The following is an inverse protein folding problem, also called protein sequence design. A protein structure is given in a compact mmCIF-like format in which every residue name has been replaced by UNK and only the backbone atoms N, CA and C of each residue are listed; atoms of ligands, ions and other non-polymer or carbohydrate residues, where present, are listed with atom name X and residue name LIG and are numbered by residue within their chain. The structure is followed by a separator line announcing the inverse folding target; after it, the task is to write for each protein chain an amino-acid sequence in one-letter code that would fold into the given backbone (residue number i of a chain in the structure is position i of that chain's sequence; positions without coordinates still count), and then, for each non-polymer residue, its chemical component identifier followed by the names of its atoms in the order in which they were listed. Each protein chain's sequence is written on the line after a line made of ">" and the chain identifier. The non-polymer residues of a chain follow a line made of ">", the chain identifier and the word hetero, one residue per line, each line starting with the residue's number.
data_IF_648060667527
#
_entry.id   IF_648060667527
#
_cell.length_a   1.000
_cell.length_b   1.000
_cell.length_c   1.000
_cell.angle_alpha   90.00
_cell.angle_beta   90.00
_cell.angle_gamma   90.00
#
_symmetry.space_group_name_H-M   'P 1'
#
loop_
_entity.id
_entity.type
_entity.pdbx_description
1 polymer ?
#
# COMPACT_ATOMS: atom_id res chain seq x y z
N UNK A 1 25.61 3.02 43.22
CA UNK A 1 25.99 2.48 44.39
C UNK A 1 24.65 2.09 44.59
N UNK A 2 23.61 1.10 45.19
CA UNK A 2 22.48 0.32 45.70
C UNK A 2 21.99 0.74 46.10
N UNK A 3 21.31 1.23 46.94
CA UNK A 3 20.15 1.28 47.77
C UNK A 3 18.75 1.33 47.55
N UNK A 4 17.96 0.53 47.49
CA UNK A 4 17.43 -0.32 49.11
C UNK A 4 16.05 -0.31 49.27
N UNK A 5 15.08 -1.45 48.66
CA UNK A 5 13.53 -1.45 48.86
C UNK A 5 13.79 -1.55 50.82
N UNK A 6 12.56 -0.89 50.92
CA UNK A 6 11.62 -1.30 52.43
C UNK A 6 10.59 -1.26 52.62
N UNK A 7 9.72 -1.54 52.73
CA UNK A 7 8.12 -0.99 53.21
C UNK A 7 7.56 -2.59 52.87
N UNK A 8 7.63 -3.42 54.32
CA UNK A 8 6.82 -4.69 54.11
C UNK A 8 5.94 -4.11 55.22
N UNK A 9 4.82 -4.83 55.50
CA UNK A 9 3.90 -4.44 56.29
C UNK A 9 3.44 -5.21 57.80
N UNK A 10 2.42 -4.63 58.28
CA UNK A 10 2.28 -4.68 59.89
C UNK A 10 1.20 -5.49 59.83
N UNK A 11 1.47 -7.22 60.54
CA UNK A 11 0.37 -7.76 61.00
C UNK A 11 -0.62 -7.14 62.23
N UNK A 12 -1.87 -8.39 62.06
CA UNK A 12 -2.62 -8.45 63.21
C UNK A 12 -3.23 -9.45 63.44
N UNK A 13 -2.39 -10.88 63.82
CA UNK A 13 -3.00 -11.39 64.60
C UNK A 13 -3.88 -11.41 66.06
N UNK A 14 -5.19 -12.13 66.32
CA UNK A 14 -5.71 -12.51 67.06
C UNK A 14 -6.18 -13.94 67.14
N UNK A 15 -6.02 -14.62 67.92
CA UNK A 15 -6.22 -16.23 67.74
C UNK A 15 -7.12 -16.39 68.49
N UNK A 16 -7.76 -18.25 68.65
CA UNK A 16 -8.02 -18.80 69.62
C UNK A 16 -9.88 -19.20 69.55
N UNK A 17 -10.12 -20.34 69.60
CA UNK A 17 -9.65 -21.65 69.99
C UNK A 17 -11.38 -22.56 69.52
N UNK A 18 -11.27 -24.11 68.71
CA UNK A 18 -12.15 -24.78 69.47
C UNK A 18 -13.26 -25.79 68.49
N UNK A 19 -13.40 -26.75 68.45
CA UNK A 19 -14.58 -27.59 68.04
C UNK A 19 -14.37 -29.04 69.02
N UNK A 20 -15.28 -30.09 69.00
CA UNK A 20 -16.51 -30.35 68.98
C UNK A 20 -17.63 -31.13 69.61
N UNK A 21 -19.26 -30.71 69.71
CA UNK A 21 -19.47 -31.94 70.15
C UNK A 21 -20.85 -32.12 70.30
N UNK A 22 -21.71 -32.87 70.16
CA UNK A 22 -22.65 -33.20 69.22
C UNK A 22 -24.50 -32.68 70.66
N UNK A 23 -25.85 -32.21 70.01
CA UNK A 23 -26.73 -32.74 70.72
C UNK A 23 -28.03 -32.04 69.60
N UNK A 24 -28.68 -32.60 68.81
CA UNK A 24 -29.64 -32.23 68.00
C UNK A 24 -30.90 -33.12 69.47
N UNK A 25 -32.15 -32.67 69.43
CA UNK A 25 -33.26 -31.76 68.40
C UNK A 25 -34.22 -30.79 68.99
N UNK A 26 -34.50 -29.69 68.63
CA UNK A 26 -36.01 -29.25 69.33
C UNK A 26 -36.55 -28.54 68.36
N UNK A 27 -37.80 -29.23 68.02
CA UNK A 27 -38.81 -28.76 66.73
C UNK A 27 -39.21 -27.89 66.35
N UNK A 28 -39.71 -27.12 65.41
CA UNK A 28 -40.87 -26.23 64.72
C UNK A 28 -41.21 -24.93 65.65
N UNK A 29 -40.11 -24.16 64.95
CA UNK A 29 -41.49 -22.69 64.59
C UNK A 29 -41.39 -22.79 62.75
N UNK A 30 -42.08 -23.55 62.39
CA UNK A 30 -42.89 -23.17 61.20
C UNK A 30 -42.85 -21.91 60.56
N UNK A 31 -42.05 -21.51 60.32
CA UNK A 31 -42.56 -19.88 59.35
C UNK A 31 -42.80 -20.27 58.06
N UNK A 32 -44.07 -19.96 58.11
CA UNK A 32 -44.95 -19.95 56.79
C UNK A 32 -43.90 -19.75 55.66
N UNK A 33 -43.83 -20.06 54.89
CA UNK A 33 -42.82 -19.64 53.60
C UNK A 33 -43.67 -18.53 52.83
N UNK A 34 -43.41 -17.43 53.23
CA UNK A 34 -43.95 -16.20 52.38
C UNK A 34 -43.44 -16.82 50.75
N UNK A 35 -44.92 -17.16 49.82
CA UNK A 35 -44.69 -17.38 48.38
C UNK A 35 -44.89 -16.06 47.89
N UNK A 36 -44.10 -15.12 48.37
CA UNK A 36 -43.95 -14.41 47.15
C UNK A 36 -41.80 -14.22 47.31
N UNK A 37 -41.33 -15.00 46.85
CA UNK A 37 -39.68 -15.24 46.46
C UNK A 37 -39.70 -14.48 44.59
N UNK A 38 -40.10 -13.37 44.88
CA UNK A 38 -39.51 -12.67 43.57
C UNK A 38 -38.15 -12.77 43.73
N UNK A 39 -37.99 -12.81 42.33
CA UNK A 39 -36.77 -13.65 41.97
C UNK A 39 -36.33 -12.24 41.58
N UNK A 40 -34.89 -12.04 41.99
CA UNK A 40 -34.57 -10.16 40.94
C UNK A 40 -34.61 -10.62 39.46
N UNK A 41 -35.10 -9.14 39.07
CA UNK A 41 -35.07 -9.22 37.91
C UNK A 41 -33.53 -8.72 36.91
N UNK A 42 -33.06 -10.39 36.82
CA UNK A 42 -31.49 -10.02 36.17
C UNK A 42 -31.78 -10.74 34.64
N UNK A 43 -31.03 -9.88 33.83
CA UNK A 43 -30.73 -9.92 32.31
C UNK A 43 -30.08 -11.96 31.80
N UNK A 44 -30.56 -12.63 31.36
CA UNK A 44 -30.62 -13.88 31.33
C UNK A 44 -29.54 -14.29 30.70
N UNK A 45 -28.80 -12.99 29.55
CA UNK A 45 -28.15 -12.85 28.30
C UNK A 45 -26.33 -12.88 28.88
N UNK A 46 -26.62 -12.11 30.29
CA UNK A 46 -25.62 -11.51 30.86
C UNK A 46 -25.18 -12.16 32.60
N UNK A 47 -24.10 -12.53 32.60
CA UNK A 47 -23.58 -13.30 33.87
C UNK A 47 -23.10 -12.50 34.67
N UNK A 48 -23.05 -11.20 34.35
CA UNK A 48 -22.20 -10.14 35.63
C UNK A 48 -23.53 -9.41 35.79
N UNK A 49 -23.45 -9.40 37.48
CA UNK A 49 -24.50 -8.38 38.65
C UNK A 49 -24.53 -7.16 38.15
N UNK A 50 -24.13 -6.70 37.28
CA UNK A 50 -24.87 -5.28 36.40
C UNK A 50 -23.80 -5.35 35.00
N UNK A 51 -24.40 -5.26 34.52
CA UNK A 51 -23.93 -4.35 33.06
C UNK A 51 -23.44 -3.50 32.97
N UNK A 52 -23.94 -2.28 33.67
CA UNK A 52 -23.38 -1.02 34.47
C UNK A 52 -23.17 -0.68 35.34
N UNK A 53 -21.86 -0.15 35.35
CA UNK A 53 -21.34 0.66 36.75
C UNK A 53 -21.85 1.19 37.27
N UNK A 54 -21.88 1.14 38.58
CA UNK A 54 -22.74 2.16 39.71
C UNK A 54 -22.70 3.69 39.09
N UNK A 55 -23.97 4.43 38.90
CA UNK A 55 -24.17 5.86 38.42
C UNK A 55 -23.77 6.31 36.91
N UNK A 56 -24.16 5.11 36.30
CA UNK A 56 -24.02 5.30 34.61
C UNK A 56 -25.63 6.24 34.72
N UNK A 57 -26.25 7.19 33.44
CA UNK A 57 -27.24 7.35 33.02
C UNK A 57 -27.98 6.64 31.55
N UNK A 58 -26.99 5.26 31.23
CA UNK A 58 -27.38 4.53 30.21
C UNK A 58 -27.78 3.14 30.48
N UNK A 59 -29.04 3.16 31.38
CA UNK A 59 -29.31 1.77 31.98
C UNK A 59 -30.44 1.46 31.42
N UNK A 60 -30.65 0.54 30.49
CA UNK A 60 -31.46 -0.12 29.78
C UNK A 60 -32.68 -0.78 30.74
N UNK A 61 -33.78 -0.48 30.20
CA UNK A 61 -34.80 -1.26 31.26
C UNK A 61 -34.88 -2.58 30.79
N UNK A 62 -34.96 -3.51 31.64
CA UNK A 62 -35.56 -4.65 31.64
C UNK A 62 -36.65 -5.44 30.90
N UNK A 63 -36.87 -5.58 29.70
CA UNK A 63 -38.20 -6.03 29.31
C UNK A 63 -38.09 -7.93 29.69
N UNK A 64 -39.33 -8.19 30.33
CA UNK A 64 -40.05 -9.33 30.23
C UNK A 64 -40.21 -10.06 29.61
N UNK A 65 -39.80 -11.05 29.36
CA UNK A 65 -40.00 -12.04 27.99
C UNK A 65 -41.31 -12.77 27.37
N UNK A 66 -42.15 -12.27 27.35
CA UNK A 66 -43.76 -12.70 27.11
C UNK A 66 -44.25 -14.07 26.49
N UNK A 67 -43.36 -14.04 25.82
CA UNK A 67 -44.32 -14.96 24.18
C UNK A 67 -43.50 -16.50 25.26
N UNK A 68 -44.10 -17.71 25.30
CA UNK A 68 -44.31 -19.14 25.28
C UNK A 68 -43.33 -20.19 24.39
N UNK A 69 -43.99 -19.39 23.33
CA UNK A 69 -42.74 -19.50 21.94
C UNK A 69 -41.34 -18.77 21.70
N UNK A 70 -40.36 -19.19 22.66
CA UNK A 70 -38.99 -18.83 22.79
C UNK A 70 -38.57 -18.86 21.24
N UNK A 71 -38.34 -17.34 20.34
CA UNK A 71 -37.94 -17.62 19.32
C UNK A 71 -36.81 -18.31 18.84
N UNK A 72 -37.22 -19.30 17.58
CA UNK A 72 -36.86 -20.38 17.41
C UNK A 72 -35.06 -19.54 16.52
N UNK A 73 -35.42 -18.54 16.54
CA UNK A 73 -33.58 -17.45 16.91
C UNK A 73 -32.76 -17.57 18.31
N UNK A 74 -33.45 -17.32 19.36
CA UNK A 74 -32.88 -17.87 20.53
C UNK A 74 -32.09 -19.47 20.45
N UNK A 75 -32.60 -20.01 20.57
CA UNK A 75 -32.69 -21.29 20.13
C UNK A 75 -31.39 -21.92 19.53
N UNK A 76 -31.88 -21.67 17.89
CA UNK A 76 -30.63 -21.60 17.33
C UNK A 76 -29.68 -20.95 17.50
N UNK A 77 -29.59 -19.60 17.82
CA UNK A 77 -28.11 -18.83 18.44
C UNK A 77 -27.93 -19.85 19.63
N UNK A 78 -28.25 -20.67 20.87
CA UNK A 78 -28.00 -21.30 21.42
C UNK A 78 -27.38 -22.36 20.89
N UNK A 79 -27.90 -23.08 20.19
CA UNK A 79 -27.17 -24.47 19.86
C UNK A 79 -26.34 -23.85 18.83
N UNK A 80 -25.58 -22.98 18.02
CA UNK A 80 -24.66 -22.62 17.80
C UNK A 80 -23.66 -22.32 18.62
N UNK A 81 -23.86 -21.53 19.74
CA UNK A 81 -22.96 -20.90 20.88
C UNK A 81 -23.02 -22.03 21.67
N UNK A 82 -23.61 -23.78 21.63
CA UNK A 82 -23.11 -24.16 22.48
C UNK A 82 -23.61 -23.56 23.81
N UNK A 83 -24.48 -22.49 24.40
CA UNK A 83 -24.74 -22.70 25.42
C UNK A 83 -26.07 -23.20 26.11
N UNK A 84 -25.27 -24.25 27.02
CA UNK A 84 -26.26 -25.25 27.30
C UNK A 84 -27.00 -24.42 28.76
N UNK A 85 -27.16 -23.50 29.30
CA UNK A 85 -27.98 -22.32 29.92
C UNK A 85 -29.50 -22.14 29.26
N UNK A 86 -28.69 -21.66 28.07
CA UNK A 86 -30.18 -21.31 27.24
C UNK A 86 -30.71 -22.05 26.99
N UNK A 87 -30.04 -23.41 26.58
CA UNK A 87 -30.72 -24.32 25.75
C UNK A 87 -31.72 -24.68 26.85
N UNK A 88 -30.82 -25.38 28.09
CA UNK A 88 -32.12 -25.50 29.11
C UNK A 88 -33.27 -24.80 29.43
N UNK A 89 -33.07 -23.55 29.36
CA UNK A 89 -34.23 -22.20 29.47
C UNK A 89 -35.21 -22.95 28.16
N UNK A 90 -34.70 -23.15 26.82
CA UNK A 90 -35.18 -22.61 25.53
C UNK A 90 -35.83 -23.74 25.48
N UNK A 91 -35.28 -25.04 26.09
CA UNK A 91 -36.18 -26.86 25.67
C UNK A 91 -37.28 -27.05 26.64
N UNK A 92 -37.56 -26.64 27.87
CA UNK A 92 -38.36 -26.94 28.74
C UNK A 92 -39.69 -26.28 28.22
N UNK A 93 -40.02 -25.80 26.49
CA UNK A 93 -41.01 -25.21 26.72
C UNK A 93 -41.31 -23.92 28.41
N UNK A 94 -40.86 -23.65 28.59
CA UNK A 94 -40.89 -22.45 30.05
C UNK A 94 -39.73 -22.16 29.99
N UNK A 95 -39.63 -20.74 28.96
CA UNK A 95 -39.37 -19.83 29.29
C UNK A 95 -39.86 -19.46 30.71
N UNK A 96 -39.28 -18.90 31.50
CA UNK A 96 -40.10 -18.86 33.13
C UNK A 96 -40.79 -17.72 32.67
N UNK A 97 -41.91 -17.34 33.12
CA UNK A 97 -43.11 -16.38 32.63
C UNK A 97 -42.27 -14.98 33.93
N UNK A 98 -41.07 -15.10 34.37
CA UNK A 98 -40.14 -14.05 35.05
C UNK A 98 -38.88 -14.35 34.30
N UNK A 99 -38.55 -14.79 33.32
CA UNK A 99 -37.14 -14.47 32.26
C UNK A 99 -37.20 -13.01 32.29
N UNK A 100 -35.98 -12.15 32.32
CA UNK A 100 -35.86 -11.29 31.71
C UNK A 100 -34.91 -10.28 31.15
N UNK A 101 -34.93 -9.71 29.61
CA UNK A 101 -33.99 -9.31 28.88
C UNK A 101 -33.70 -7.92 28.89
N UNK A 102 -32.54 -7.42 28.56
CA UNK A 102 -32.20 -6.37 27.58
C UNK A 102 -32.30 -6.21 26.04
N UNK A 103 -32.93 -5.28 25.80
CA UNK A 103 -32.71 -5.24 24.20
C UNK A 103 -31.84 -5.16 23.40
N UNK A 104 -30.95 -4.69 24.22
CA UNK A 104 -29.06 -4.93 23.35
C UNK A 104 -28.76 -6.20 23.64
N UNK A 105 -29.02 -7.00 25.20
CA UNK A 105 -28.64 -8.39 25.54
C UNK A 105 -29.15 -9.36 24.73
N UNK A 106 -30.46 -9.20 24.46
CA UNK A 106 -31.33 -10.12 22.93
C UNK A 106 -30.32 -10.28 21.82
N UNK A 107 -30.35 -8.76 21.23
CA UNK A 107 -30.03 -8.88 20.15
C UNK A 107 -28.48 -9.30 20.13
N UNK A 108 -27.62 -8.91 20.70
CA UNK A 108 -26.45 -8.97 20.71
C UNK A 108 -26.32 -11.12 20.86
N UNK A 109 -26.69 -11.47 21.56
CA UNK A 109 -26.78 -12.90 21.92
C UNK A 109 -27.60 -13.47 20.73
N UNK A 110 -28.91 -13.28 19.94
CA UNK A 110 -29.20 -14.12 18.80
C UNK A 110 -28.61 -13.65 17.51
N UNK A 111 -28.05 -12.08 16.95
CA UNK A 111 -27.16 -12.29 16.52
C UNK A 111 -25.98 -13.00 16.63
N UNK A 112 -25.51 -13.83 15.47
CA UNK A 112 -24.20 -14.65 15.95
C UNK A 112 -22.93 -13.55 15.52
N UNK A 113 -22.21 -14.11 16.14
CA UNK A 113 -21.01 -13.56 15.98
C UNK A 113 -20.42 -13.65 14.44
N UNK A 114 -21.37 -12.21 14.03
CA UNK A 114 -21.25 -11.34 12.25
C UNK A 114 -21.21 -9.82 13.12
N UNK A 115 -19.80 -9.85 13.44
CA UNK A 115 -18.82 -8.66 13.33
C UNK A 115 -20.04 -7.47 12.33
N UNK A 116 -19.67 -6.40 12.99
CA UNK A 116 -20.11 -4.82 12.53
C UNK A 116 -19.51 -5.22 10.60
N UNK A 117 -20.79 -5.91 9.98
CA UNK A 117 -21.00 -5.50 8.67
C UNK A 117 -22.23 -6.24 8.31
N UNK A 118 -22.82 -4.66 7.20
CA UNK A 118 -23.55 -4.66 5.92
C UNK A 118 -24.99 -5.85 6.07
N UNK A 119 -25.72 -5.21 5.65
CA UNK A 119 -26.77 -4.97 4.25
C UNK A 119 -26.89 -6.63 4.07
N UNK A 120 -28.26 -6.63 4.00
CA UNK A 120 -28.96 -8.15 3.49
C UNK A 120 -28.72 -7.78 1.66
N UNK A 121 -27.57 -8.76 0.98
CA UNK A 121 -28.31 -9.28 -0.06
C UNK A 121 -28.26 -10.16 -0.87
N UNK A 122 -28.88 -10.74 -1.95
CA UNK A 122 -29.24 -11.80 -1.92
C UNK A 122 -28.57 -13.23 -2.33
N UNK A 123 -28.76 -14.51 -2.19
CA UNK A 123 -28.10 -15.51 -2.08
C UNK A 123 -27.35 -15.97 -3.56
N UNK A 124 -27.31 -15.22 -4.57
CA UNK A 124 -26.83 -15.52 -6.27
C UNK A 124 -25.29 -14.53 -6.00
N UNK A 125 -24.96 -13.64 -4.97
CA UNK A 125 -23.57 -12.96 -5.23
C UNK A 125 -22.34 -13.91 -4.17
N UNK A 126 -22.84 -14.87 -3.55
CA UNK A 126 -21.51 -15.17 -2.52
C UNK A 126 -20.49 -16.30 -3.16
N UNK A 127 -21.23 -16.84 -4.08
CA UNK A 127 -20.18 -17.71 -4.97
C UNK A 127 -18.93 -16.75 -5.70
N UNK A 128 -19.16 -15.62 -6.40
CA UNK A 128 -18.81 -14.53 -6.90
C UNK A 128 -17.78 -14.15 -6.09
N UNK A 129 -18.30 -13.55 -4.86
CA UNK A 129 -17.54 -12.97 -3.78
C UNK A 129 -16.74 -13.80 -3.18
N UNK A 130 -16.54 -15.22 -2.79
CA UNK A 130 -15.76 -16.15 -2.74
C UNK A 130 -15.07 -16.46 -3.57
N UNK A 131 -15.32 -16.31 -5.02
CA UNK A 131 -14.46 -16.72 -5.93
C UNK A 131 -13.07 -15.18 -5.94
N UNK A 132 -13.77 -13.94 -5.58
CA UNK A 132 -12.67 -12.97 -5.94
C UNK A 132 -12.31 -12.89 -4.90
N UNK A 133 -12.38 -13.50 -2.88
CA UNK A 133 -11.21 -13.29 -2.35
C UNK A 133 -10.07 -14.51 -2.31
N UNK A 134 -10.28 -15.50 -3.04
CA UNK A 134 -9.71 -16.83 -3.19
C UNK A 134 -8.63 -16.28 -4.04
N UNK A 135 -8.78 -15.66 -5.02
CA UNK A 135 -8.23 -15.40 -6.20
C UNK A 135 -7.25 -13.54 -5.35
N UNK A 136 -8.06 -12.99 -4.60
CA UNK A 136 -7.53 -11.78 -4.21
C UNK A 136 -6.00 -12.41 -3.24
N UNK A 137 -6.79 -13.34 -2.38
CA UNK A 137 -5.15 -14.59 -1.54
C UNK A 137 -4.24 -15.15 -1.94
N UNK A 138 -4.35 -15.76 -3.45
CA UNK A 138 -3.52 -16.53 -4.63
C UNK A 138 -2.61 -15.36 -4.83
N UNK A 139 -3.35 -14.07 -5.31
CA UNK A 139 -2.16 -13.29 -6.12
C UNK A 139 -1.07 -12.71 -4.98
N UNK A 140 -1.86 -12.28 -3.88
CA UNK A 140 -1.16 -11.49 -2.75
C UNK A 140 -0.24 -12.57 -2.47
N UNK A 141 -0.61 -14.06 -2.37
CA UNK A 141 0.63 -15.39 -2.27
C UNK A 141 1.58 -15.18 -3.25
N UNK A 142 1.37 -14.91 -4.43
CA UNK A 142 2.43 -15.04 -5.50
C UNK A 142 3.05 -13.68 -5.74
N UNK A 143 2.55 -12.43 -5.08
CA UNK A 143 3.48 -10.96 -5.22
C UNK A 143 4.24 -11.19 -4.27
N UNK A 144 4.01 -11.87 -2.99
CA UNK A 144 5.00 -11.92 -1.41
C UNK A 144 6.49 -13.26 -1.96
N UNK A 145 5.73 -13.93 -3.08
CA UNK A 145 6.64 -14.81 -3.00
C UNK A 145 7.43 -14.40 -4.16
N UNK A 146 7.18 -13.34 -5.37
CA UNK A 146 7.78 -12.64 -5.87
C UNK A 146 8.86 -11.77 -5.12
N UNK A 147 8.42 -10.69 -3.89
CA UNK A 147 9.19 -10.13 -3.64
C UNK A 147 10.06 -10.52 -2.65
N UNK A 148 10.27 -11.54 -2.00
CA UNK A 148 10.61 -12.58 -1.37
C UNK A 148 11.97 -13.30 -2.59
N UNK A 149 11.90 -13.45 -3.72
CA UNK A 149 12.73 -14.49 -4.09
C UNK A 149 13.63 -13.00 -5.18
N UNK A 150 12.60 -12.13 -6.02
CA UNK A 150 14.02 -11.13 -6.68
C UNK A 150 14.31 -10.70 -5.83
N UNK A 151 12.63 -9.82 -5.41
CA UNK A 151 13.64 -8.21 -4.56
C UNK A 151 14.67 -8.47 -3.64
N UNK A 152 14.58 -9.27 -2.65
CA UNK A 152 15.19 -9.85 -1.75
C UNK A 152 16.82 -10.45 -2.01
N UNK A 153 16.39 -11.31 -3.06
CA UNK A 153 17.66 -12.20 -3.85
C UNK A 153 18.33 -11.48 -4.51
N UNK A 154 17.40 -10.62 -5.32
CA UNK A 154 18.90 -9.73 -6.13
C UNK A 154 17.96 -8.00 -5.53
N UNK A 155 19.07 -7.49 -3.94
CA UNK A 155 18.28 -6.24 -3.77
C UNK A 155 18.83 -5.06 -4.72
N UNK A 156 17.22 -4.71 -4.75
CA UNK A 156 16.51 -4.01 -5.80
C UNK A 156 15.82 -2.74 -5.23
N UNK A 157 15.78 -1.55 -5.80
CA UNK A 157 14.36 -0.56 -5.56
C UNK A 157 13.27 -1.28 -6.70
N UNK A 158 12.08 -0.62 -6.44
CA UNK A 158 10.96 -0.92 -7.39
C UNK A 158 9.74 -0.25 -7.04
N UNK A 159 9.29 0.03 -8.03
CA UNK A 159 8.05 1.25 -8.11
C UNK A 159 6.44 0.41 -7.21
N UNK A 160 5.96 1.29 -6.99
CA UNK A 160 4.95 0.64 -5.91
C UNK A 160 3.92 0.56 -7.10
N UNK A 161 4.27 1.30 -7.87
CA UNK A 161 3.03 0.79 -9.27
C UNK A 161 3.22 -0.21 -10.20
N UNK A 162 4.73 -1.04 -10.04
CA UNK A 162 5.02 -2.00 -10.86
C UNK A 162 4.24 -3.04 -9.52
N UNK A 163 4.52 -2.88 -8.62
CA UNK A 163 3.54 -3.91 -7.56
C UNK A 163 2.38 -4.12 -7.84
N UNK A 164 1.82 -2.89 -7.80
CA UNK A 164 0.23 -2.92 -8.46
C UNK A 164 -0.08 -3.54 -9.39
N UNK A 165 0.50 -3.21 -11.00
CA UNK A 165 0.55 -3.99 -11.93
C UNK A 165 0.53 -5.35 -11.95
N UNK A 166 1.65 -6.01 -11.22
CA UNK A 166 1.61 -7.33 -11.01
C UNK A 166 0.74 -7.91 -10.32
N UNK A 167 0.25 -6.94 -9.43
CA UNK A 167 -1.32 -7.61 -8.81
C UNK A 167 -2.18 -8.08 -9.59
N UNK A 168 -2.38 -6.72 -10.24
CA UNK A 168 -3.82 -6.68 -11.11
C UNK A 168 -3.26 -8.03 -12.29
N UNK A 169 -2.41 -7.59 -12.74
CA UNK A 169 -1.65 -9.38 -13.52
C UNK A 169 -2.05 -10.61 -13.54
N UNK A 170 -1.66 -10.79 -11.53
CA UNK A 170 -1.91 -12.17 -11.55
C UNK A 170 -3.48 -11.99 -11.08
N UNK A 171 -4.00 -10.92 -10.66
CA UNK A 171 -5.88 -11.31 -10.16
C UNK A 171 -6.58 -11.75 -11.94
N UNK A 172 -5.85 -10.80 -12.63
CA UNK A 172 -6.65 -11.47 -13.94
C UNK A 172 -6.24 -12.62 -14.64
N UNK A 173 -4.91 -13.75 -14.22
CA UNK A 173 -4.48 -14.85 -14.42
C UNK A 173 -5.60 -15.63 -13.99
N UNK A 174 -5.97 -14.96 -12.39
CA UNK A 174 -7.18 -16.06 -12.02
C UNK A 174 -8.59 -15.99 -11.67
N UNK A 175 -8.95 -14.86 -13.17
CA UNK A 175 -10.27 -15.04 -13.90
C UNK A 175 -10.96 -13.66 -13.08
N UNK A 176 -9.97 -12.93 -12.46
CA UNK A 176 -10.78 -11.28 -12.08
C UNK A 176 -10.57 -10.60 -13.28
N UNK A 177 -12.18 -10.21 -13.94
CA UNK A 177 -11.91 -9.44 -15.22
C UNK A 177 -11.95 -7.65 -14.78
N UNK A 178 -12.08 -7.53 -13.18
CA UNK A 178 -11.89 -6.10 -13.05
C UNK A 178 -11.44 -6.14 -11.66
N UNK A 179 -10.45 -5.42 -10.97
CA UNK A 179 -9.87 -5.36 -10.00
C UNK A 179 -10.66 -4.32 -9.07
N UNK A 180 -10.97 -4.91 -7.83
CA UNK A 180 -11.46 -3.63 -7.04
C UNK A 180 -10.72 -2.78 -6.34
N UNK A 181 -11.05 -1.38 -6.62
CA UNK A 181 -10.22 0.20 -6.23
C UNK A 181 -9.64 -0.10 -4.62
N UNK A 182 -10.02 -0.77 -3.55
CA UNK A 182 -10.05 -1.67 -2.35
C UNK A 182 -8.78 -2.15 -2.02
N UNK A 183 -8.94 -3.25 -3.28
CA UNK A 183 -7.74 -4.07 -3.41
C UNK A 183 -6.36 -3.15 -3.46
N UNK A 184 -6.47 -2.40 -4.33
CA UNK A 184 -5.10 -1.89 -4.90
C UNK A 184 -4.92 -1.15 -3.43
N UNK A 185 -5.77 -0.19 -3.26
CA UNK A 185 -5.64 1.20 -1.82
C UNK A 185 -4.90 0.32 -0.52
N UNK A 186 -5.51 -1.19 -0.20
CA UNK A 186 -4.95 -1.61 0.95
C UNK A 186 -3.51 -2.74 0.39
N UNK A 187 -3.11 -2.72 -1.29
CA UNK A 187 -1.58 -3.07 -0.93
C UNK A 187 -0.70 -2.63 -0.03
N UNK A 188 -0.53 -1.33 -0.21
CA UNK A 188 0.71 -0.85 0.76
C UNK A 188 0.22 -1.47 1.86
N UNK A 189 -0.72 -1.60 2.51
CA UNK A 189 -1.13 -1.67 4.35
C UNK A 189 -0.38 -3.38 4.11
N UNK A 190 -1.09 -4.22 3.28
CA UNK A 190 -0.70 -5.34 3.36
C UNK A 190 1.23 -5.70 3.30
N UNK A 191 1.54 -4.91 2.31
CA UNK A 191 2.88 -5.05 1.98
C UNK A 191 3.57 -4.44 3.83
N UNK A 192 3.21 -3.68 3.95
CA UNK A 192 4.14 -3.14 5.25
C UNK A 192 3.61 -4.21 6.36
N UNK A 193 2.68 -4.56 6.44
CA UNK A 193 2.09 -5.83 7.53
C UNK A 193 2.80 -6.94 7.40
N UNK A 194 3.10 -7.62 6.30
CA UNK A 194 4.15 -8.77 5.65
C UNK A 194 5.21 -8.83 6.23
N UNK A 195 6.34 -7.25 5.33
CA UNK A 195 7.44 -6.62 5.23
C UNK A 195 7.89 -6.08 6.07
N UNK A 196 7.03 -5.26 7.26
CA UNK A 196 7.35 -4.07 8.10
C UNK A 196 9.08 -4.84 8.76
N UNK A 197 9.96 -3.73 8.71
CA UNK A 197 11.13 -3.76 9.06
C UNK A 197 12.05 -4.29 8.34
N UNK A 198 12.04 -5.12 7.36
CA UNK A 198 12.52 -5.12 6.06
C UNK A 198 12.55 -4.87 4.35
N UNK A 199 10.98 -3.69 4.55
CA UNK A 199 11.34 -3.43 3.21
C UNK A 199 10.62 -2.05 3.88
N UNK A 200 11.33 -1.09 2.92
CA UNK A 200 11.23 0.31 3.23
C UNK A 200 10.20 1.03 2.01
N UNK A 201 9.37 1.78 2.36
CA UNK A 201 8.68 2.62 1.41
C UNK A 201 8.76 3.98 1.21
N UNK A 202 8.92 4.52 0.14
CA UNK A 202 9.77 5.90 0.55
C UNK A 202 9.11 6.75 -0.50
N UNK A 203 8.90 7.74 -0.72
CA UNK A 203 8.26 9.22 -1.66
C UNK A 203 9.57 9.48 -2.78
N UNK A 204 9.49 9.15 -4.19
CA UNK A 204 10.49 9.61 -5.06
C UNK A 204 10.28 10.87 -5.25
N UNK A 205 11.13 10.84 -6.26
CA UNK A 205 10.90 12.67 -6.65
C UNK A 205 10.00 13.10 -7.98
N UNK A 206 9.81 12.10 -8.61
CA UNK A 206 8.14 11.99 -9.40
C UNK A 206 7.24 12.09 -8.71
N UNK A 207 7.15 12.29 -7.24
CA UNK A 207 5.65 11.49 -6.37
C UNK A 207 5.11 10.50 -5.78
N UNK A 208 5.73 9.84 -6.92
CA UNK A 208 5.53 8.06 -6.70
C UNK A 208 5.94 7.15 -5.50
N UNK A 209 5.43 6.60 -5.36
CA UNK A 209 5.94 5.50 -4.05
C UNK A 209 7.15 4.41 -4.31
N UNK A 210 8.43 4.40 -4.04
CA UNK A 210 9.37 3.42 -4.12
C UNK A 210 9.36 2.62 -2.77
N UNK A 211 9.81 1.34 -3.45
CA UNK A 211 9.91 0.04 -2.58
C UNK A 211 11.25 -0.18 -2.25
N UNK A 212 12.23 -0.25 -1.33
CA UNK A 212 13.55 -1.16 -1.67
C UNK A 212 13.42 -2.47 -0.36
N UNK A 213 14.68 -3.00 -0.59
CA UNK A 213 14.65 -3.81 0.96
C UNK A 213 15.41 -3.46 1.77
N UNK A 214 15.64 -3.33 3.03
CA UNK A 214 16.55 -3.27 4.13
C UNK A 214 18.32 -4.26 3.33
N UNK A 215 18.00 -5.06 2.61
CA UNK A 215 19.27 -5.71 2.02
C UNK A 215 19.61 -4.66 1.43
N UNK A 216 19.37 -3.75 0.90
CA UNK A 216 19.82 -2.83 -0.31
C UNK A 216 21.11 -2.09 0.42
N UNK A 217 22.19 -2.21 0.63
CA UNK A 217 23.46 -1.58 0.61
C UNK A 217 23.61 -0.06 -0.11
N UNK A 218 24.19 0.56 0.98
CA UNK A 218 24.40 1.81 0.22
C UNK A 218 26.08 1.72 -0.55
N UNK A 219 26.33 0.95 -0.37
CA UNK A 219 27.96 0.03 -1.01
C UNK A 219 27.51 -0.64 -2.34
N UNK A 220 26.11 -0.91 -2.09
CA UNK A 220 25.92 -1.44 -3.66
C UNK A 220 25.12 -0.50 -4.32
N UNK A 221 24.50 0.56 -3.92
CA UNK A 221 23.98 1.75 -4.86
C UNK A 221 25.12 2.25 -5.05
N UNK A 222 26.26 2.41 -4.49
CA UNK A 222 27.32 3.48 -4.80
C UNK A 222 27.97 2.95 -6.11
N UNK A 223 28.25 1.37 -6.10
CA UNK A 223 28.88 0.43 -7.30
C UNK A 223 27.65 0.94 -8.26
N UNK A 224 26.63 0.69 -8.28
CA UNK A 224 25.66 0.44 -9.58
C UNK A 224 25.74 1.93 -10.08
N UNK A 225 25.24 3.05 -9.14
CA UNK A 225 25.75 4.41 -9.55
C UNK A 225 26.85 4.50 -10.33
N UNK A 226 28.14 4.22 -9.97
CA UNK A 226 29.39 4.41 -10.74
C UNK A 226 29.09 3.71 -11.97
N UNK A 227 28.66 2.35 -12.02
CA UNK A 227 28.55 1.91 -13.27
C UNK A 227 27.43 2.49 -14.40
N UNK A 228 26.59 2.77 -13.67
CA UNK A 228 25.55 3.57 -15.24
C UNK A 228 26.15 5.02 -15.17
N UNK A 229 26.82 5.57 -14.12
CA UNK A 229 27.39 7.03 -14.61
C UNK A 229 28.53 6.77 -16.04
N UNK A 230 29.36 5.52 -15.73
CA UNK A 230 29.80 4.85 -16.91
C UNK A 230 29.33 4.50 -18.42
N UNK A 231 28.18 3.54 -18.05
CA UNK A 231 27.49 3.87 -19.47
C UNK A 231 26.95 5.11 -20.09
N UNK A 232 26.32 6.18 -18.81
CA UNK A 232 25.69 6.98 -19.73
C UNK A 232 26.91 7.91 -20.21
N UNK A 233 28.27 8.18 -20.15
CA UNK A 233 29.47 8.89 -20.59
C UNK A 233 29.66 7.97 -21.81
N UNK A 234 29.68 6.74 -22.17
CA UNK A 234 29.38 6.00 -23.56
C UNK A 234 28.92 5.92 -24.10
N UNK A 235 27.76 6.18 -23.80
CA UNK A 235 26.37 6.06 -24.97
C UNK A 235 26.66 7.64 -25.30
N UNK A 236 26.57 8.53 -24.47
CA UNK A 236 26.60 10.34 -24.43
C UNK A 236 27.88 10.74 -25.48
N UNK A 237 28.76 9.99 -25.62
CA UNK A 237 30.25 10.00 -26.44
C UNK A 237 29.71 8.90 -27.57
N UNK A 238 29.22 8.12 -27.79
CA UNK A 238 28.83 7.56 -28.92
C UNK A 238 27.78 8.26 -29.74
N UNK A 239 26.60 9.07 -29.08
CA UNK A 239 25.57 10.05 -29.86
C UNK A 239 26.34 10.97 -30.86
N UNK A 240 26.90 11.26 -29.34
CA UNK A 240 27.93 12.44 -30.12
C UNK A 240 28.81 12.58 -31.12
N UNK A 241 29.48 11.20 -31.17
CA UNK A 241 30.04 10.73 -32.82
C UNK A 241 29.75 10.51 -33.35
N UNK A 242 28.27 9.54 -33.17
CA UNK A 242 27.83 9.73 -34.71
C UNK A 242 27.10 10.83 -35.00
N UNK A 243 26.48 11.72 -34.40
CA UNK A 243 25.85 13.01 -34.74
C UNK A 243 27.19 13.67 -36.01
N UNK A 244 28.35 14.17 -35.16
CA UNK A 244 29.41 14.69 -35.36
C UNK A 244 29.72 14.31 -36.92
N UNK A 245 29.58 12.67 -37.35
CA UNK A 245 29.94 11.89 -38.47
C UNK A 245 28.76 12.32 -39.52
N UNK A 246 27.53 12.51 -39.02
CA UNK A 246 26.70 12.28 -39.56
C UNK A 246 26.63 13.58 -40.05
N UNK A 247 26.58 14.75 -39.60
CA UNK A 247 26.86 16.59 -39.77
C UNK A 247 28.31 16.19 -40.84
N UNK A 248 29.26 16.08 -40.69
CA UNK A 248 30.80 15.75 -41.34
C UNK A 248 29.97 15.63 -43.02
N UNK A 249 29.34 14.14 -43.45
CA UNK A 249 28.88 13.71 -44.34
C UNK A 249 27.42 14.18 -45.00
N UNK A 250 27.00 14.74 -43.97
CA UNK A 250 26.08 16.43 -44.92
C UNK A 250 27.14 17.53 -45.20
N UNK A 251 27.61 17.94 -44.83
CA UNK A 251 28.60 19.13 -45.01
C UNK A 251 28.99 18.88 -46.24
N UNK A 252 29.74 17.23 -46.48
CA UNK A 252 30.71 16.73 -47.74
C UNK A 252 29.57 16.63 -48.89
N UNK A 253 28.43 16.29 -49.09
CA UNK A 253 27.17 16.12 -49.79
C UNK A 253 27.43 17.69 -50.41
N UNK A 254 26.70 18.53 -49.48
CA UNK A 254 26.37 20.05 -49.58
C UNK A 254 27.56 20.49 -50.76
N UNK A 255 28.65 20.28 -50.12
CA UNK A 255 29.86 20.64 -50.46
C UNK A 255 30.01 20.55 -52.25
N UNK A 256 30.20 19.04 -52.03
CA UNK A 256 30.02 18.25 -53.40
C UNK A 256 28.83 18.34 -54.41
N UNK A 257 27.87 19.00 -54.34
CA UNK A 257 26.88 19.49 -55.05
C UNK A 257 26.70 20.91 -55.56
N UNK A 258 27.16 21.72 -54.70
CA UNK A 258 27.85 23.10 -55.05
C UNK A 258 29.16 22.86 -55.98
N UNK A 259 30.19 22.20 -55.75
CA UNK A 259 31.59 21.90 -56.18
C UNK A 259 31.10 21.43 -57.11
N UNK A 260 29.77 20.57 -58.01
CA UNK A 260 29.82 20.20 -59.37
C UNK A 260 30.16 20.93 -60.83
N UNK A 261 29.74 21.92 -60.24
CA UNK A 261 29.56 23.40 -61.18
C UNK A 261 30.71 23.95 -61.20
N UNK A 262 31.97 23.71 -60.53
CA UNK A 262 33.29 24.29 -60.72
C UNK A 262 34.10 23.12 -61.47
N UNK A 263 34.30 23.76 -62.42
CA UNK A 263 35.43 22.96 -63.12
C UNK A 263 36.83 24.21 -63.32
N UNK A 264 37.28 24.44 -62.00
CA UNK A 264 38.13 25.53 -61.68
C UNK A 264 39.35 24.62 -61.24
N UNK A 265 40.54 24.83 -61.31
CA UNK A 265 41.46 24.37 -60.50
C UNK A 265 41.99 25.37 -59.59
N UNK A 266 42.34 25.08 -58.40
CA UNK A 266 43.17 25.69 -56.91
C UNK A 266 44.47 25.98 -57.52
N UNK A 267 44.97 27.30 -57.32
CA UNK A 267 44.06 28.37 -56.79
C UNK A 267 42.84 28.78 -57.57
N UNK A 268 41.70 29.58 -57.55
CA UNK A 268 41.03 30.33 -58.14
C UNK A 268 41.32 31.49 -59.24
N UNK A 269 41.46 31.62 -60.52
CA UNK A 269 41.42 32.97 -60.66
C UNK A 269 40.99 34.13 -60.46
N UNK A 270 41.60 35.43 -59.89
CA UNK A 270 40.91 36.33 -58.72
C UNK A 270 39.93 36.80 -59.53
N UNK A 271 39.46 37.05 -60.75
CA UNK A 271 38.41 37.52 -61.58
C UNK A 271 37.14 36.67 -62.18
N UNK A 272 37.15 35.20 -61.13
CA UNK A 272 36.30 34.28 -61.65
C UNK A 272 36.03 33.66 -60.37
N UNK A 273 35.78 34.33 -59.08
CA UNK A 273 35.59 33.84 -57.80
C UNK A 273 34.19 34.53 -57.48
N UNK A 274 33.30 33.53 -57.60
CA UNK A 274 31.84 33.91 -57.54
C UNK A 274 31.32 33.77 -55.53
N UNK A 275 31.10 35.02 -55.26
CA UNK A 275 30.67 35.21 -53.57
C UNK A 275 29.62 33.82 -53.16
N UNK A 276 28.77 33.34 -54.33
CA UNK A 276 27.66 32.50 -53.98
C UNK A 276 28.11 30.43 -54.07
N UNK A 277 29.27 30.46 -54.40
CA UNK A 277 29.88 29.34 -54.17
C UNK A 277 29.70 28.50 -52.90
N UNK A 278 29.92 28.92 -51.96
CA UNK A 278 29.61 28.05 -50.87
C UNK A 278 28.29 28.37 -50.16
N UNK A 279 28.36 26.57 -49.49
CA UNK A 279 26.97 26.00 -49.06
C UNK A 279 26.66 26.59 -47.97
N UNK A 280 25.32 27.50 -47.75
CA UNK A 280 24.50 27.92 -46.54
C UNK A 280 24.89 27.24 -44.84
N UNK A 281 25.24 25.51 -45.42
CA UNK A 281 25.45 24.20 -44.44
C UNK A 281 26.49 24.63 -43.65
N UNK A 282 27.82 25.07 -44.65
CA UNK A 282 29.20 25.21 -44.43
C UNK A 282 29.85 26.45 -43.79
N UNK A 283 28.76 27.65 -44.07
CA UNK A 283 28.39 29.19 -43.95
C UNK A 283 28.48 29.17 -42.13
N UNK A 284 26.90 28.43 -41.53
CA UNK A 284 26.36 27.76 -40.55
C UNK A 284 27.73 27.37 -39.81
N UNK A 285 28.39 26.11 -40.21
CA UNK A 285 28.99 25.67 -39.35
C UNK A 285 30.87 26.43 -38.71
N UNK A 286 31.33 26.72 -39.94
CA UNK A 286 31.99 27.65 -39.80
C UNK A 286 31.86 29.06 -38.98
N UNK A 287 30.65 29.90 -38.81
CA UNK A 287 30.43 30.69 -38.06
C UNK A 287 30.77 30.13 -37.07
N UNK A 288 29.50 28.77 -36.29
CA UNK A 288 29.16 28.42 -35.02
C UNK A 288 31.00 28.22 -34.20
N UNK A 289 31.79 27.50 -35.55
CA UNK A 289 33.36 27.37 -35.09
C UNK A 289 33.83 28.70 -34.72
N UNK A 290 34.15 29.54 -35.70
CA UNK A 290 34.64 30.92 -34.76
C UNK A 290 34.11 31.88 -34.35
N UNK A 291 32.32 31.83 -33.65
CA UNK A 291 31.61 33.09 -32.82
C UNK A 291 31.11 31.76 -31.64
N UNK A 292 30.90 30.67 -31.76
CA UNK A 292 30.68 29.98 -30.75
C UNK A 292 28.98 30.43 -30.44
N UNK A 293 28.32 30.74 -31.45
CA UNK A 293 27.01 31.14 -31.63
C UNK A 293 26.20 30.01 -32.08
N UNK A 294 25.30 29.58 -31.97
CA UNK A 294 24.29 28.58 -32.05
C UNK A 294 22.99 29.26 -32.98
N UNK A 295 22.83 30.70 -32.73
CA UNK A 295 21.83 31.60 -33.71
C UNK A 295 21.42 31.70 -35.37
N UNK A 296 20.85 31.30 -35.88
CA UNK A 296 20.95 30.90 -37.27
C UNK A 296 20.46 32.33 -38.04
N UNK A 297 19.84 33.20 -37.24
CA UNK A 297 19.20 34.63 -38.10
C UNK A 297 20.32 35.45 -37.72
N UNK A 298 21.53 35.80 -37.14
CA UNK A 298 22.57 36.03 -36.91
C UNK A 298 23.71 36.38 -38.03
N UNK A 299 23.19 35.61 -39.57
CA UNK A 299 24.53 35.77 -40.52
C UNK A 299 24.86 37.32 -40.88
N UNK A 300 23.90 38.44 -40.78
CA UNK A 300 23.70 39.85 -40.84
C UNK A 300 24.36 40.55 -39.50
N UNK A 301 24.74 39.72 -38.72
CA UNK A 301 25.22 39.84 -37.42
C UNK A 301 26.38 40.10 -37.03
N UNK A 302 27.56 39.20 -38.03
CA UNK A 302 28.52 39.05 -37.87
C UNK A 302 29.81 40.51 -38.15
N UNK A 303 30.99 40.57 -37.53
CA UNK A 303 31.64 41.53 -37.51
C UNK A 303 32.38 41.32 -39.26
N UNK A 304 32.73 42.27 -39.89
CA UNK A 304 33.03 42.52 -41.23
C UNK A 304 34.41 41.39 -41.14
N UNK A 305 35.31 41.32 -40.44
CA UNK A 305 36.20 40.63 -40.33
C UNK A 305 35.99 39.31 -40.15
N UNK A 306 34.98 39.10 -39.52
CA UNK A 306 34.76 37.25 -39.25
C UNK A 306 33.84 37.08 -40.98
N UNK A 307 33.25 37.80 -41.27
CA UNK A 307 32.11 37.35 -42.44
C UNK A 307 33.76 37.41 -43.92
N UNK A 308 34.76 38.16 -43.75
CA UNK A 308 35.72 37.90 -44.96
C UNK A 308 36.05 36.64 -44.47
N UNK A 309 36.77 36.30 -43.06
CA UNK A 309 37.35 34.88 -42.91
C UNK A 309 35.96 33.77 -43.47
N UNK A 310 35.10 33.78 -43.17
CA UNK A 310 34.15 32.87 -43.29
C UNK A 310 34.28 32.62 -44.86
N UNK A 311 34.19 33.64 -45.64
CA UNK A 311 33.91 33.48 -47.30
C UNK A 311 35.50 32.82 -47.53
N UNK A 312 36.80 33.29 -47.47
CA UNK A 312 37.77 32.92 -47.96
C UNK A 312 38.12 31.27 -46.88
N UNK A 313 37.83 30.41 -45.73
CA UNK A 313 37.90 29.49 -45.62
C UNK A 313 36.83 28.74 -46.22
N UNK A 314 35.65 29.31 -46.60
CA UNK A 314 34.44 28.52 -47.28
C UNK A 314 35.14 28.15 -48.87
N UNK A 315 35.44 29.22 -49.39
CA UNK A 315 36.07 28.88 -50.97
C UNK A 315 37.42 28.28 -50.55
N UNK A 316 38.20 27.72 -49.81
CA UNK A 316 39.59 26.66 -49.44
C UNK A 316 39.07 25.43 -49.62
N UNK A 317 37.69 25.68 -49.08
CA UNK A 317 37.21 23.70 -48.45
C UNK A 317 36.17 23.85 -49.70
N UNK A 318 35.44 24.68 -50.54
CA UNK A 318 34.86 24.09 -51.94
C UNK A 318 35.89 23.74 -52.97
N UNK A 319 36.71 24.61 -53.48
CA UNK A 319 37.91 24.20 -53.97
C UNK A 319 38.63 22.84 -53.87
#
# INVERSE_FOLDING_TARGET
>A
MKKALDGIPAQKEKTTNGCPEDCSPARAGRAIPSTSRTYEAECIFYQKTNKYAKRQKTREVLVKCRELRADAKIRNAATKKLDSRILGIVSRDIVAAEAHCQRSCYIFYTRGETSQQKGAVSADDKDDEDIYEAAVSQSYSELFHYIRMELFGTPKDLMMTDVTSRLVASMKNFGVVQVQDSTKNHLRQRIEKEFGGFLHIIQAHNGKLLIYPDSLTVQELVRENQSLRKQLKTLSRGDAQELQTKAAKQLRADIKTKAKDINQSWPPEIESVKPDIVPESLLCFLRTLLTGSDDPDSIDSVTPIVQRLLQSFGQDIVY
#
